data_IF_420501371769
#
_entry.id   IF_420501371769
#
_cell.length_a   1.000
_cell.length_b   1.000
_cell.length_c   1.000
_cell.angle_alpha   90.00
_cell.angle_beta   90.00
_cell.angle_gamma   90.00
#
_symmetry.space_group_name_H-M   'P 1'
#
loop_
_entity.id
_entity.type
_entity.pdbx_description
1 polymer ?
#
# COMPACT_ATOMS: atom_id res chain seq x y z
N UNK A 1 -15.45 -4.53 25.43
CA UNK A 1 -14.44 -3.98 24.63
C UNK A 1 -13.83 -3.83 24.09
N UNK A 2 -13.33 -3.22 22.97
CA UNK A 2 -12.98 -3.39 21.59
C UNK A 2 -11.73 -3.89 21.89
N UNK A 3 -11.70 -4.80 20.98
CA UNK A 3 -10.73 -6.39 20.62
C UNK A 3 -9.82 -5.59 20.06
N UNK A 4 -10.13 -5.22 19.09
CA UNK A 4 -9.16 -4.41 17.65
C UNK A 4 -9.91 -2.67 17.37
N UNK A 5 -8.65 -1.83 17.63
CA UNK A 5 -9.02 -0.12 17.48
C UNK A 5 -7.91 -0.06 16.65
N UNK A 6 -8.42 0.89 15.57
CA UNK A 6 -7.55 0.92 13.67
C UNK A 6 -7.69 2.69 13.84
N UNK A 7 -6.79 3.21 14.43
CA UNK A 7 -7.14 4.78 14.01
C UNK A 7 -5.83 5.49 12.75
N UNK A 8 -6.74 6.47 12.17
CA UNK A 8 -5.96 6.39 10.77
C UNK A 8 -4.65 5.94 10.38
N UNK A 9 -4.78 4.47 9.95
CA UNK A 9 -3.94 3.98 9.69
C UNK A 9 -3.64 4.05 7.94
N UNK A 10 -2.33 4.57 7.97
CA UNK A 10 -1.60 4.88 6.48
C UNK A 10 -0.42 3.75 6.10
N UNK A 11 -0.30 3.07 4.60
CA UNK A 11 0.62 2.43 4.45
C UNK A 11 1.25 3.06 3.15
N UNK A 12 2.19 3.32 3.02
CA UNK A 12 2.68 3.51 1.87
C UNK A 12 4.17 2.52 1.02
N UNK A 13 4.17 2.49 -0.15
CA UNK A 13 5.38 1.35 -0.48
C UNK A 13 6.34 1.98 -1.65
N UNK A 14 7.24 2.52 -1.93
CA UNK A 14 8.12 2.89 -2.62
C UNK A 14 8.77 1.68 -3.13
N UNK A 15 8.11 2.10 -4.33
CA UNK A 15 8.59 1.22 -5.19
C UNK A 15 9.62 1.63 -6.74
N UNK A 16 10.31 1.25 -7.78
CA UNK A 16 11.03 1.74 -8.61
C UNK A 16 10.48 1.59 -10.15
N UNK A 17 9.73 2.90 -10.73
CA UNK A 17 9.36 3.14 -11.84
C UNK A 17 10.58 2.37 -13.04
N UNK A 18 9.97 1.46 -14.07
CA UNK A 18 10.56 0.76 -15.23
C UNK A 18 10.45 1.62 -16.10
N UNK A 19 11.32 2.61 -16.51
CA UNK A 19 11.16 3.26 -18.01
C UNK A 19 11.45 1.90 -18.88
N UNK A 20 10.39 1.35 -20.28
CA UNK A 20 10.68 0.65 -20.68
C UNK A 20 11.93 0.98 -21.64
N UNK A 21 12.52 -0.12 -22.18
CA UNK A 21 13.91 -0.54 -23.20
C UNK A 21 15.05 -0.58 -22.37
N UNK A 22 15.85 -1.03 -23.15
CA UNK A 22 17.50 -0.83 -22.39
C UNK A 22 18.19 0.47 -22.30
N UNK A 23 18.00 1.41 -23.05
CA UNK A 23 18.69 2.74 -22.76
C UNK A 23 17.72 3.16 -21.28
N UNK A 24 16.60 2.52 -20.54
CA UNK A 24 16.08 2.84 -19.62
C UNK A 24 16.54 2.70 -18.61
N UNK A 25 16.80 1.00 -18.97
CA UNK A 25 17.70 0.14 -17.53
C UNK A 25 18.91 0.55 -17.21
N UNK A 26 19.95 1.02 -18.59
CA UNK A 26 20.65 1.62 -18.03
C UNK A 26 20.61 3.24 -17.06
N UNK A 27 19.47 4.17 -17.13
CA UNK A 27 19.63 5.06 -16.79
C UNK A 27 19.11 4.82 -15.53
N UNK A 28 18.57 3.57 -15.18
CA UNK A 28 18.00 3.45 -13.36
C UNK A 28 18.92 2.72 -13.41
N UNK A 29 20.35 2.32 -13.47
CA UNK A 29 21.17 1.78 -12.61
C UNK A 29 21.83 3.23 -12.23
N UNK A 30 22.01 4.24 -12.87
CA UNK A 30 22.58 5.35 -12.46
C UNK A 30 21.38 5.98 -11.35
N UNK A 31 20.65 6.50 -11.86
CA UNK A 31 19.67 7.17 -11.13
C UNK A 31 17.99 6.32 -11.45
N UNK A 32 17.99 5.77 -10.40
CA UNK A 32 16.69 4.96 -10.44
C UNK A 32 15.68 5.88 -9.92
N UNK A 33 14.47 5.98 -10.47
CA UNK A 33 13.02 6.62 -10.21
C UNK A 33 12.32 5.94 -9.59
N UNK A 34 11.95 6.47 -8.27
CA UNK A 34 11.13 6.24 -7.29
C UNK A 34 9.45 6.61 -7.46
N UNK A 35 8.56 5.90 -7.38
CA UNK A 35 7.23 6.49 -7.35
C UNK A 35 6.88 5.48 -5.96
N UNK A 36 5.70 6.14 -5.29
CA UNK A 36 4.96 5.96 -3.90
C UNK A 36 3.70 5.04 -4.39
N UNK A 37 3.65 4.24 -3.48
CA UNK A 37 2.02 3.59 -4.13
C UNK A 37 1.33 3.76 -2.65
N UNK A 38 0.59 3.94 -2.24
CA UNK A 38 -0.33 4.14 -1.27
C UNK A 38 -1.51 2.94 -1.84
N UNK A 39 -0.95 2.22 -0.14
CA UNK A 39 -1.69 0.87 -0.11
C UNK A 39 -3.12 1.07 0.86
N UNK A 40 -2.54 1.41 1.93
CA UNK A 40 -3.82 1.85 2.80
C UNK A 40 -3.73 3.47 3.05
N UNK A 41 -4.84 4.05 3.28
CA UNK A 41 -5.25 5.20 2.71
C UNK A 41 -6.52 5.79 4.13
N UNK A 42 -5.50 6.40 5.55
CA UNK A 42 -6.58 6.73 6.16
C UNK A 42 -7.53 5.93 6.93
N UNK A 43 -7.48 4.50 7.36
CA UNK A 43 -8.39 3.82 7.53
C UNK A 43 -8.79 3.68 8.97
N UNK A 44 -9.70 3.78 9.69
CA UNK A 44 -10.28 3.71 10.68
C UNK A 44 -11.52 2.63 11.19
N UNK A 45 -10.90 1.62 12.12
CA UNK A 45 -12.36 0.81 12.91
C UNK A 45 -12.23 0.37 13.83
N UNK A 46 -13.03 -0.40 14.54
CA UNK A 46 -13.10 -0.98 15.69
C UNK A 46 -13.73 -2.17 15.30
N UNK A 47 -13.05 -2.83 16.17
CA UNK A 47 -13.71 -4.55 16.45
C UNK A 47 -14.22 -4.99 17.76
N UNK A 48 -15.36 -5.39 17.95
CA UNK A 48 -15.89 -6.37 19.56
C UNK A 48 -14.99 -7.60 19.41
N UNK A 49 -14.69 -8.45 20.20
CA UNK A 49 -14.06 -10.07 20.81
C UNK A 49 -15.15 -10.98 20.10
N UNK A 50 -14.71 -11.71 19.10
CA UNK A 50 -15.85 -12.50 18.03
C UNK A 50 -16.28 -11.88 16.94
N UNK A 51 -16.23 -10.70 16.95
CA UNK A 51 -16.82 -9.96 15.39
C UNK A 51 -15.67 -10.42 14.35
N UNK A 52 -16.88 -10.73 13.28
CA UNK A 52 -16.12 -11.17 11.86
C UNK A 52 -16.40 -9.85 10.86
N UNK A 53 -15.22 -9.51 10.70
CA UNK A 53 -15.18 -8.60 9.40
C UNK A 53 -14.31 -8.97 8.54
N UNK A 54 -15.20 -8.58 7.65
CA UNK A 54 -14.54 -8.94 6.09
C UNK A 54 -13.90 -7.77 5.25
N UNK A 55 -13.27 -7.82 4.26
CA UNK A 55 -12.57 -6.99 3.40
C UNK A 55 -12.82 -7.28 2.03
N UNK A 56 -13.52 -6.96 1.39
CA UNK A 56 -14.15 -7.33 -0.46
C UNK A 56 -13.59 -5.78 -1.22
N UNK A 57 -12.70 -6.18 -2.04
CA UNK A 57 -12.15 -5.10 -3.10
C UNK A 57 -11.79 -6.06 -4.26
N UNK A 58 -11.32 -5.07 -5.23
CA UNK A 58 -10.06 -5.69 -6.52
C UNK A 58 -8.92 -5.73 -6.07
N UNK A 59 -8.13 -6.59 -6.91
CA UNK A 59 -7.28 -6.83 -6.79
C UNK A 59 -6.20 -5.61 -6.82
N UNK A 60 -5.74 -5.87 -5.83
CA UNK A 60 -4.77 -4.87 -5.23
C UNK A 60 -5.48 -3.52 -4.58
N UNK A 61 -6.20 -3.38 -4.20
CA UNK A 61 -7.68 -2.59 -3.29
C UNK A 61 -6.71 -1.55 -2.14
N UNK A 62 -5.48 -2.87 -1.63
CA UNK A 62 -5.03 -2.68 -0.19
C UNK A 62 -3.48 -2.98 -0.19
#
# INVERSE_FOLDING_TARGET
MSAIDVHHLHKSFRTKRKEAGLQGSLAALWRPQWQIVEAVRDLSFRMADGELLGFIGPNGAG
#
